data_IF_794440055922
#
_entry.id   IF_794440055922
#
_cell.length_a   1.000
_cell.length_b   1.000
_cell.length_c   1.000
_cell.angle_alpha   90.00
_cell.angle_beta   90.00
_cell.angle_gamma   90.00
#
_symmetry.space_group_name_H-M   'P 1'
#
loop_
_entity.id
_entity.type
_entity.pdbx_description
1 polymer ?
#
# COMPACT_ATOMS: atom_id res chain seq x y z
N UNK A 1 -25.47 4.99 18.58
CA UNK A 1 -24.26 5.00 18.60
C UNK A 1 -24.08 3.97 17.32
N UNK A 2 -23.68 3.79 16.32
CA UNK A 2 -23.64 3.26 15.23
C UNK A 2 -23.16 3.01 13.84
N UNK A 3 -21.86 2.53 13.52
CA UNK A 3 -21.16 2.31 12.51
C UNK A 3 -19.99 3.75 12.55
N UNK A 4 -19.08 3.82 13.06
CA UNK A 4 -17.82 4.13 12.46
C UNK A 4 -17.53 3.58 11.18
N UNK A 5 -17.69 3.60 10.79
CA UNK A 5 -16.70 2.65 9.21
C UNK A 5 -15.91 3.68 8.69
N UNK A 6 -14.54 3.38 9.55
CA UNK A 6 -13.02 3.27 9.83
C UNK A 6 -12.30 2.29 9.35
N UNK A 7 -12.60 1.77 8.50
CA UNK A 7 -11.43 0.56 7.83
C UNK A 7 -10.85 0.68 6.11
N UNK A 8 -10.15 2.54 7.04
CA UNK A 8 -9.14 2.58 5.69
C UNK A 8 -8.08 1.65 5.74
N UNK A 9 -7.85 0.42 5.70
CA UNK A 9 -6.52 -0.24 5.56
C UNK A 9 -6.65 -0.03 4.37
N UNK A 10 -4.77 0.57 4.11
CA UNK A 10 -4.30 0.41 2.49
C UNK A 10 -3.54 -0.49 3.11
N UNK A 11 -3.45 -1.11 1.67
CA UNK A 11 -2.79 -2.21 2.03
C UNK A 11 -1.67 -2.48 0.42
N UNK A 12 -0.53 -2.07 0.92
CA UNK A 12 0.71 -2.60 -0.56
C UNK A 12 1.35 -3.49 -0.57
N UNK A 13 2.00 -4.50 -1.39
CA UNK A 13 2.86 -5.18 -1.71
C UNK A 13 4.10 -4.22 -2.29
N UNK A 14 5.36 -4.50 -1.00
CA UNK A 14 6.58 -3.82 -1.89
C UNK A 14 6.85 -5.59 -2.78
N UNK A 15 7.69 -4.81 -3.53
CA UNK A 15 8.23 -5.63 -4.91
C UNK A 15 9.39 -5.74 -5.42
N UNK A 16 10.44 -6.20 -5.81
CA UNK A 16 11.88 -5.95 -6.40
C UNK A 16 11.10 -5.98 -7.29
N UNK A 17 12.31 -4.97 -8.14
CA UNK A 17 11.90 -4.42 -9.53
C UNK A 17 12.38 -5.28 -10.63
N UNK A 18 13.82 -5.65 -10.02
CA UNK A 18 14.36 -6.54 -10.83
C UNK A 18 14.37 -7.74 -10.93
N UNK A 19 13.29 -8.70 -10.11
CA UNK A 19 12.78 -9.93 -10.31
C UNK A 19 11.62 -9.62 -10.16
N UNK A 20 11.08 -8.93 -9.67
CA UNK A 20 9.24 -8.70 -9.86
C UNK A 20 8.31 -9.78 -9.03
N UNK A 21 9.11 -9.95 -7.60
CA UNK A 21 9.26 -10.77 -6.66
C UNK A 21 8.44 -9.93 -5.79
N UNK A 22 7.17 -10.30 -5.18
CA UNK A 22 6.58 -9.61 -3.54
C UNK A 22 8.03 -9.79 -2.38
N UNK A 23 8.39 -8.81 -1.82
CA UNK A 23 8.76 -8.87 -0.89
C UNK A 23 8.45 -8.81 0.27
N UNK A 24 7.42 -7.77 0.51
CA UNK A 24 6.64 -7.58 1.96
C UNK A 24 5.16 -6.72 1.26
N UNK A 25 4.35 -7.91 2.04
CA UNK A 25 2.69 -7.12 2.17
C UNK A 25 2.91 -5.71 3.88
N UNK A 26 2.72 -4.94 3.23
CA UNK A 26 2.63 -3.64 4.33
C UNK A 26 1.01 -3.03 4.39
N UNK A 27 0.60 -3.34 5.83
CA UNK A 27 -1.13 -3.00 5.83
C UNK A 27 -0.86 -1.97 6.92
N UNK A 28 -1.67 -0.70 6.28
CA UNK A 28 -1.66 0.85 6.87
C UNK A 28 -3.33 0.38 7.83
N UNK A 29 -3.17 1.42 9.20
CA UNK A 29 -4.11 0.86 10.20
C UNK A 29 -5.28 2.42 9.96
N UNK A 30 -4.23 3.83 9.62
CA UNK A 30 -4.49 4.84 8.89
C UNK A 30 -3.78 5.37 7.99
N UNK A 31 -4.91 6.45 7.14
CA UNK A 31 -3.96 6.87 5.92
C UNK A 31 -2.83 8.26 5.84
N UNK A 32 -2.44 8.19 7.54
CA UNK A 32 -1.35 9.23 7.60
C UNK A 32 -0.24 8.18 7.99
N UNK A 33 0.00 7.06 8.34
CA UNK A 33 0.93 5.90 8.25
C UNK A 33 1.13 5.86 6.53
N UNK A 34 0.11 5.08 5.39
CA UNK A 34 0.68 5.26 4.75
C UNK A 34 1.35 6.70 4.21
N UNK A 35 0.65 7.80 3.84
CA UNK A 35 1.52 9.25 3.20
C UNK A 35 3.09 9.44 4.52
N UNK A 36 3.48 9.13 5.53
CA UNK A 36 4.78 8.89 5.92
C UNK A 36 5.48 7.64 5.44
N UNK A 37 4.91 6.54 5.22
CA UNK A 37 5.64 5.75 3.95
C UNK A 37 5.80 6.27 2.95
N UNK A 38 4.75 6.94 2.05
CA UNK A 38 5.56 7.26 0.77
C UNK A 38 6.57 8.39 0.48
N UNK A 39 5.92 9.23 1.80
CA UNK A 39 7.06 10.28 1.97
C UNK A 39 8.53 9.86 1.97
N UNK A 40 8.59 8.47 3.18
CA UNK A 40 9.92 7.45 3.37
C UNK A 40 10.09 7.31 2.36
N UNK A 41 9.81 6.34 1.32
CA UNK A 41 9.87 5.87 0.19
C UNK A 41 10.87 6.48 -0.66
N UNK A 42 9.81 7.99 -0.95
CA UNK A 42 10.58 8.61 -2.24
C UNK A 42 11.77 9.19 -1.49
N UNK A 43 11.91 9.56 0.00
CA UNK A 43 13.62 10.05 0.17
C UNK A 43 14.35 9.24 0.24
N UNK A 44 14.72 7.86 0.71
CA UNK A 44 15.12 6.72 1.27
C UNK A 44 15.61 6.19 0.01
N UNK A 45 14.83 7.00 -1.34
CA UNK A 45 15.58 6.24 -2.84
C UNK A 45 15.82 5.11 -2.85
N UNK A 46 14.93 3.69 -2.42
CA UNK A 46 14.79 2.63 -2.66
C UNK A 46 15.13 2.03 -3.80
N UNK A 47 16.76 1.85 -4.73
CA UNK A 47 16.76 1.18 -5.96
C UNK A 47 16.50 0.22 -6.14
N UNK A 48 15.38 -0.06 -6.98
CA UNK A 48 15.31 -1.45 -7.33
C UNK A 48 14.25 -2.49 -6.50
N UNK A 49 13.42 -1.22 -5.64
CA UNK A 49 12.06 -1.49 -5.02
C UNK A 49 11.14 -0.80 -5.24
N UNK A 50 9.78 -1.49 -5.61
CA UNK A 50 8.55 -0.75 -5.76
C UNK A 50 7.69 -1.02 -5.14
N UNK A 51 6.49 -0.41 -5.04
CA UNK A 51 5.46 -0.75 -4.70
C UNK A 51 3.80 -0.68 -5.18
N UNK A 52 2.96 -1.67 -4.70
CA UNK A 52 1.80 -1.11 -5.83
C UNK A 52 0.60 -1.69 -4.79
N UNK A 53 -0.74 -1.07 -4.72
CA UNK A 53 -1.55 -1.24 -4.13
C UNK A 53 -2.05 -3.07 -3.89
N UNK A 54 -2.25 -3.53 -2.91
CA UNK A 54 -2.97 -4.84 -3.44
C UNK A 54 -4.42 -5.05 -3.41
N UNK A 55 -5.32 -4.05 -2.78
CA UNK A 55 -6.53 -3.87 -3.06
C UNK A 55 -7.49 -3.03 -3.96
N UNK A 56 -6.32 -2.46 -5.14
CA UNK A 56 -6.96 -1.99 -6.30
C UNK A 56 -7.82 -2.90 -7.24
N UNK A 57 -7.80 -4.15 -7.21
CA UNK A 57 -8.35 -5.23 -7.85
C UNK A 57 -9.85 -5.48 -7.60
N UNK A 58 -10.25 -5.04 -6.27
CA UNK A 58 -11.70 -5.50 -5.79
C UNK A 58 -12.77 -4.59 -6.45
N UNK A 59 -12.23 -3.16 -6.71
CA UNK A 59 -13.58 -2.38 -7.20
C UNK A 59 -13.70 -2.18 -8.90
N UNK A 60 -13.03 -2.82 -9.72
CA UNK A 60 -14.09 -3.00 -11.30
C UNK A 60 -14.48 -4.01 -10.88
N UNK A 61 -15.92 -4.23 -10.44
CA UNK A 61 -16.61 -5.03 -10.87
C UNK A 61 -18.01 -4.69 -9.87
N UNK A 62 -18.38 -3.31 -10.59
CA UNK A 62 -20.08 -3.05 -10.40
C UNK A 62 -20.24 -1.89 -10.98
N UNK A 63 -20.41 -1.48 -12.54
CA UNK A 63 -20.94 -1.25 -13.37
C UNK A 63 -20.80 -1.89 -14.46
#
# INVERSE_FOLDING_TARGET
MGRIRTKNKEVIELFDEKTGGVVRTIYFRSPKEFDEFVKGFKAMRYPGYGWRYRDKEKKKKKT
#
